data_IF_278189051135
#
_entry.id   IF_278189051135
#
_cell.length_a   1.000
_cell.length_b   1.000
_cell.length_c   1.000
_cell.angle_alpha   90.00
_cell.angle_beta   90.00
_cell.angle_gamma   90.00
#
_symmetry.space_group_name_H-M   'P 1'
#
loop_
_entity.id
_entity.type
_entity.pdbx_description
1 polymer ?
#
# COMPACT_ATOMS: atom_id res chain seq x y z
N UNK A 1 10.66 65.84 -27.34
CA UNK A 1 11.85 66.37 -26.82
C UNK A 1 11.72 65.42 -25.72
N UNK A 2 12.42 64.28 -25.32
CA UNK A 2 13.60 63.73 -24.99
C UNK A 2 13.65 64.43 -23.00
N UNK A 3 14.08 62.83 -22.52
CA UNK A 3 15.13 62.54 -21.27
C UNK A 3 14.19 62.63 -20.25
N UNK A 4 13.90 61.88 -18.89
CA UNK A 4 14.85 61.11 -18.33
C UNK A 4 15.62 62.23 -17.08
N UNK A 5 14.95 61.71 -15.96
CA UNK A 5 15.88 61.56 -14.55
C UNK A 5 14.94 60.72 -13.82
N UNK A 6 15.40 59.42 -13.16
CA UNK A 6 16.31 59.14 -11.50
C UNK A 6 16.18 59.33 -10.51
N UNK A 7 15.58 58.72 -9.36
CA UNK A 7 15.68 58.99 -8.00
C UNK A 7 15.18 57.61 -7.30
N UNK A 8 15.65 56.49 -7.10
CA UNK A 8 15.93 55.84 -6.10
C UNK A 8 15.62 55.39 -4.51
N UNK A 9 15.65 53.97 -4.80
CA UNK A 9 14.97 54.08 -2.96
C UNK A 9 16.32 52.71 -2.55
N UNK A 10 16.66 53.45 -1.52
CA UNK A 10 17.52 52.26 -1.15
C UNK A 10 16.72 50.59 -0.13
N UNK A 11 16.73 49.97 -0.54
CA UNK A 11 16.34 48.69 0.13
C UNK A 11 17.86 47.75 1.02
N UNK A 12 18.07 48.05 1.81
CA UNK A 12 18.92 47.51 2.89
C UNK A 12 18.80 45.84 2.46
N UNK A 13 19.95 45.24 2.30
CA UNK A 13 19.87 43.76 2.62
C UNK A 13 20.03 43.43 4.24
N UNK A 14 19.53 42.70 4.22
CA UNK A 14 19.61 41.41 5.43
C UNK A 14 19.38 40.20 5.07
N UNK A 15 20.82 39.73 5.26
CA UNK A 15 21.27 38.69 4.85
C UNK A 15 20.21 37.46 5.53
N UNK A 16 19.59 36.93 5.26
CA UNK A 16 19.20 35.83 5.14
C UNK A 16 19.24 34.62 4.13
N UNK A 17 20.06 33.69 4.70
CA UNK A 17 20.70 32.48 3.22
C UNK A 17 19.51 32.14 2.77
N UNK A 18 18.51 32.52 1.76
CA UNK A 18 17.71 31.53 1.32
C UNK A 18 18.23 30.07 0.55
N UNK A 19 18.52 29.07 1.44
CA UNK A 19 19.10 27.57 1.15
C UNK A 19 17.85 27.36 0.12
N UNK A 20 18.01 27.26 -0.89
CA UNK A 20 17.42 26.58 -2.03
C UNK A 20 17.74 24.92 -1.76
N UNK A 21 16.65 24.28 -1.04
CA UNK A 21 16.44 22.60 -1.09
C UNK A 21 16.59 22.57 -2.89
N UNK A 22 17.70 21.83 -2.93
CA UNK A 22 17.26 20.99 -4.55
C UNK A 22 15.81 20.54 -4.93
N UNK A 23 15.32 21.55 -5.81
CA UNK A 23 14.53 20.94 -6.80
C UNK A 23 15.00 20.28 -7.99
N UNK A 24 14.08 19.08 -7.67
CA UNK A 24 14.85 18.10 -8.57
C UNK A 24 14.79 18.49 -10.16
N UNK A 25 15.78 19.28 -10.61
CA UNK A 25 16.02 20.01 -11.93
C UNK A 25 16.33 19.16 -12.89
N UNK A 26 15.64 19.56 -14.16
CA UNK A 26 15.90 18.60 -14.98
C UNK A 26 17.07 19.38 -15.79
N UNK A 27 18.10 19.00 -15.62
CA UNK A 27 19.17 18.97 -16.58
C UNK A 27 19.95 17.32 -16.88
N UNK A 28 19.50 17.54 -18.55
CA UNK A 28 19.91 16.54 -19.08
C UNK A 28 21.56 15.82 -19.04
N UNK A 29 21.36 15.27 -18.14
CA UNK A 29 23.14 14.75 -17.91
C UNK A 29 22.96 13.28 -18.59
N UNK A 30 23.61 13.01 -20.06
CA UNK A 30 24.30 11.89 -20.20
C UNK A 30 24.28 10.74 -19.06
N UNK A 31 23.49 9.57 -19.26
CA UNK A 31 23.17 8.31 -18.13
C UNK A 31 24.58 7.77 -18.11
N UNK A 32 24.70 7.61 -17.26
CA UNK A 32 26.45 6.48 -16.47
C UNK A 32 26.03 5.47 -16.76
N UNK A 33 24.58 4.97 -16.34
CA UNK A 33 23.74 3.39 -16.58
C UNK A 33 22.60 3.80 -16.88
N UNK A 34 22.47 3.25 -18.38
CA UNK A 34 20.99 2.78 -18.98
C UNK A 34 20.88 1.58 -18.12
N UNK A 35 19.59 1.11 -17.49
CA UNK A 35 19.16 -0.20 -17.65
C UNK A 35 18.17 -1.16 -18.22
N UNK A 36 18.78 -2.05 -18.20
CA UNK A 36 17.71 -3.13 -19.77
C UNK A 36 16.53 -3.28 -19.66
N UNK A 37 15.59 -2.80 -20.12
CA UNK A 37 13.79 -2.70 -19.89
C UNK A 37 13.89 -4.20 -20.73
N UNK A 38 13.56 -4.77 -19.25
CA UNK A 38 12.62 -6.30 -19.76
C UNK A 38 10.95 -6.23 -19.77
N UNK A 39 10.75 -5.49 -19.64
CA UNK A 39 9.20 -5.47 -19.81
C UNK A 39 8.75 -4.32 -19.97
N UNK A 40 7.75 -3.28 -20.98
CA UNK A 40 7.26 -2.36 -21.39
C UNK A 40 8.06 -1.69 -22.17
N UNK A 41 7.57 -0.43 -22.27
CA UNK A 41 8.19 0.64 -23.35
C UNK A 41 8.25 2.06 -22.18
N UNK A 42 9.29 2.37 -21.87
CA UNK A 42 9.44 3.98 -21.06
C UNK A 42 8.63 5.16 -21.80
N UNK A 43 9.29 4.85 -23.45
CA UNK A 43 8.77 5.76 -23.90
C UNK A 43 7.04 6.18 -24.30
N UNK A 44 6.46 5.22 -24.22
CA UNK A 44 5.21 4.78 -23.51
C UNK A 44 4.64 5.46 -22.63
N UNK A 45 4.84 5.88 -21.57
CA UNK A 45 4.80 6.81 -20.45
C UNK A 45 4.54 8.20 -20.63
N UNK A 46 3.53 8.75 -20.11
CA UNK A 46 3.80 10.07 -19.94
C UNK A 46 5.03 10.70 -19.86
N UNK A 47 5.21 12.31 -20.15
CA UNK A 47 6.33 12.67 -19.77
C UNK A 47 6.61 13.09 -18.01
N UNK A 48 5.51 13.29 -17.53
CA UNK A 48 5.94 13.01 -15.73
C UNK A 48 6.21 11.90 -15.54
N UNK A 49 5.89 10.71 -15.95
CA UNK A 49 5.72 9.33 -15.41
C UNK A 49 7.26 8.78 -15.54
N UNK A 50 7.87 8.91 -16.84
CA UNK A 50 8.96 8.85 -17.87
C UNK A 50 9.89 9.44 -16.66
N UNK A 51 9.74 10.87 -16.50
CA UNK A 51 10.67 11.94 -15.96
C UNK A 51 10.66 11.83 -14.06
N UNK A 52 9.76 10.97 -13.72
CA UNK A 52 9.99 10.39 -12.44
C UNK A 52 10.56 9.02 -12.34
N UNK A 53 10.20 7.69 -13.29
CA UNK A 53 11.03 6.86 -13.45
C UNK A 53 12.80 6.59 -13.73
N UNK A 54 12.76 7.71 -14.11
CA UNK A 54 14.41 8.48 -14.93
C UNK A 54 15.07 8.69 -13.42
N UNK A 55 14.46 9.87 -12.54
CA UNK A 55 14.80 10.35 -11.32
C UNK A 55 15.29 9.11 -10.56
N UNK A 56 14.12 7.77 -10.51
CA UNK A 56 14.44 6.81 -9.83
C UNK A 56 15.53 5.61 -10.22
N UNK A 57 15.73 5.85 -11.79
CA UNK A 57 17.08 4.74 -12.16
C UNK A 57 17.91 5.31 -11.57
N UNK A 58 18.33 7.15 -12.05
CA UNK A 58 19.49 7.94 -12.09
C UNK A 58 19.91 7.43 -10.32
N UNK A 59 19.21 7.57 -9.32
CA UNK A 59 19.23 7.43 -7.90
C UNK A 59 19.95 6.18 -7.83
N UNK A 60 18.58 5.15 -7.80
CA UNK A 60 18.66 3.96 -7.20
C UNK A 60 19.71 2.80 -8.22
N UNK A 61 19.87 3.39 -9.35
CA UNK A 61 20.89 2.46 -10.45
C UNK A 61 20.79 0.94 -10.36
N UNK A 62 19.32 0.71 -10.79
CA UNK A 62 19.01 -0.63 -11.00
C UNK A 62 19.31 -1.10 -12.75
N UNK A 63 20.04 -2.46 -12.34
CA UNK A 63 20.72 -3.03 -13.44
C UNK A 63 19.05 -2.91 -14.89
N UNK A 64 18.00 -3.48 -14.30
CA UNK A 64 16.95 -3.56 -15.09
C UNK A 64 16.00 -2.54 -15.22
N UNK A 65 15.16 -2.62 -15.56
CA UNK A 65 13.73 -1.61 -15.92
C UNK A 65 12.55 -3.27 -15.49
N UNK A 66 11.38 -3.23 -15.44
CA UNK A 66 10.03 -3.82 -15.59
C UNK A 66 9.19 -2.48 -15.58
N UNK A 67 8.50 -2.55 -16.89
CA UNK A 67 6.71 -1.55 -16.29
C UNK A 67 5.99 -2.68 -16.19
N UNK A 68 5.34 -3.19 -15.00
CA UNK A 68 3.91 -3.68 -14.56
C UNK A 68 2.64 -3.29 -15.68
N UNK A 69 2.10 -4.46 -16.40
CA UNK A 69 1.33 -4.19 -17.05
C UNK A 69 0.00 -5.22 -16.45
N UNK A 70 -0.19 -5.67 -15.52
CA UNK A 70 -0.77 -5.97 -14.62
C UNK A 70 -1.58 -7.43 -15.09
N UNK A 71 -1.29 -7.87 -16.50
CA UNK A 71 -1.62 -9.42 -16.37
C UNK A 71 -1.67 -10.40 -15.76
N UNK A 72 -2.21 -11.58 -15.68
CA UNK A 72 -2.35 -12.51 -15.04
C UNK A 72 -1.03 -13.85 -15.55
N UNK A 73 -0.76 -13.22 -17.09
CA UNK A 73 0.63 -13.75 -17.72
C UNK A 73 2.13 -13.10 -16.89
N UNK A 74 2.10 -11.70 -17.06
CA UNK A 74 3.02 -10.73 -15.82
C UNK A 74 3.20 -11.68 -14.18
N UNK A 75 1.97 -11.89 -13.84
CA UNK A 75 1.92 -12.45 -12.42
C UNK A 75 2.38 -13.72 -12.34
N UNK A 76 1.96 -14.62 -13.01
CA UNK A 76 2.61 -16.30 -13.05
C UNK A 76 4.22 -16.04 -13.04
N UNK A 77 4.70 -15.26 -13.95
CA UNK A 77 6.00 -14.80 -14.18
C UNK A 77 6.55 -14.60 -12.65
N UNK A 78 6.13 -13.78 -12.07
CA UNK A 78 6.58 -13.01 -10.88
C UNK A 78 6.56 -14.19 -9.72
N UNK A 79 5.13 -14.87 -9.57
CA UNK A 79 5.07 -15.86 -8.51
C UNK A 79 6.37 -16.37 -9.16
N UNK A 80 6.60 -17.19 -10.09
CA UNK A 80 7.05 -18.14 -10.37
C UNK A 80 8.81 -18.19 -9.98
N UNK A 81 9.31 -16.62 -10.11
CA UNK A 81 10.39 -15.98 -9.80
C UNK A 81 10.37 -15.95 -8.69
N UNK A 82 9.53 -15.45 -7.66
CA UNK A 82 9.60 -15.32 -6.06
C UNK A 82 10.09 -16.76 -5.78
N UNK A 83 9.39 -17.99 -6.55
CA UNK A 83 9.30 -19.06 -5.96
C UNK A 83 11.29 -19.65 -6.08
N UNK A 84 10.88 -19.49 -7.26
CA UNK A 84 12.53 -20.34 -7.76
C UNK A 84 13.76 -19.25 -7.37
N UNK A 85 13.37 -18.13 -6.24
CA UNK A 85 14.23 -17.04 -5.47
C UNK A 85 14.28 -17.89 -3.96
N UNK A 86 13.17 -18.88 -3.71
CA UNK A 86 12.93 -19.14 -2.67
C UNK A 86 12.45 -18.04 -1.42
N UNK A 87 11.81 -17.01 -2.08
CA UNK A 87 11.08 -16.10 -1.40
C UNK A 87 9.58 -16.28 -1.25
N UNK A 88 9.12 -17.02 -1.92
CA UNK A 88 7.60 -17.95 -1.47
C UNK A 88 7.62 -19.35 -1.89
N UNK A 89 6.53 -19.57 -1.20
CA UNK A 89 6.30 -21.52 -1.56
C UNK A 89 5.03 -21.58 -2.09
N UNK A 90 4.45 -22.34 -3.36
CA UNK A 90 3.47 -22.86 -3.01
C UNK A 90 2.66 -23.72 -2.07
N UNK A 91 1.38 -23.10 -1.63
CA UNK A 91 0.53 -24.21 -0.77
C UNK A 91 -0.43 -25.01 -1.17
N UNK A 92 0.32 -26.21 -1.70
CA UNK A 92 -0.25 -27.28 -2.32
C UNK A 92 -2.20 -27.86 -1.63
N UNK A 93 -2.68 -27.11 -0.72
CA UNK A 93 -3.45 -27.71 -0.51
C UNK A 93 -4.71 -26.69 -0.52
N UNK A 94 -4.40 -25.72 -1.08
CA UNK A 94 -5.35 -24.71 -1.68
C UNK A 94 -5.10 -24.02 -3.23
N UNK A 95 -5.79 -23.71 -4.00
CA UNK A 95 -5.84 -22.95 -5.41
C UNK A 95 -4.46 -21.69 -5.82
N UNK A 96 -3.85 -21.86 -6.08
CA UNK A 96 -2.65 -20.51 -6.72
C UNK A 96 -2.57 -19.97 -5.30
N UNK A 97 -2.09 -20.25 -4.26
CA UNK A 97 -2.20 -19.64 -2.65
C UNK A 97 -0.72 -20.13 -2.73
N UNK A 98 -0.35 -18.90 -2.14
CA UNK A 98 1.34 -18.57 -2.28
C UNK A 98 1.84 -18.61 -0.44
N UNK A 99 3.07 -18.86 0.35
CA UNK A 99 3.65 -18.63 1.85
C UNK A 99 5.01 -17.70 1.51
N UNK A 100 5.00 -16.71 1.77
CA UNK A 100 5.98 -15.87 2.09
C UNK A 100 6.53 -16.00 3.64
N UNK A 101 7.55 -16.16 4.20
CA UNK A 101 8.69 -16.12 5.47
C UNK A 101 9.17 -14.70 5.51
N UNK A 102 9.02 -13.70 6.44
CA UNK A 102 9.93 -13.01 6.18
C UNK A 102 11.43 -13.05 7.26
N UNK A 103 12.57 -12.08 6.80
CA UNK A 103 13.34 -11.82 8.25
C UNK A 103 12.53 -11.34 9.45
N UNK A 104 12.76 -12.23 10.98
CA UNK A 104 11.96 -11.45 11.80
C UNK A 104 12.11 -9.59 12.22
N UNK A 105 13.12 -9.37 12.19
CA UNK A 105 13.04 -7.90 11.96
C UNK A 105 12.23 -7.18 10.60
N UNK A 106 11.60 -8.15 10.18
CA UNK A 106 10.87 -7.02 8.81
C UNK A 106 9.19 -7.67 8.81
N UNK A 107 8.87 -7.38 10.10
CA UNK A 107 7.51 -7.94 10.69
C UNK A 107 6.10 -7.40 10.50
N UNK A 108 6.58 -5.90 10.79
CA UNK A 108 5.13 -4.97 10.71
C UNK A 108 5.28 -3.59 10.86
N UNK A 109 4.78 -2.71 10.83
CA UNK A 109 4.86 -0.79 10.87
C UNK A 109 6.01 -0.52 11.90
N UNK A 110 6.62 0.20 11.50
CA UNK A 110 7.88 0.45 12.56
C UNK A 110 7.19 1.82 12.37
N UNK A 111 6.18 2.33 13.40
CA UNK A 111 5.78 3.56 13.68
C UNK A 111 7.05 4.92 14.19
N UNK A 112 7.99 4.69 15.00
CA UNK A 112 8.94 4.91 15.26
C UNK A 112 9.94 5.84 14.22
N UNK A 113 9.91 5.04 13.12
CA UNK A 113 10.65 5.41 11.98
C UNK A 113 9.62 5.56 10.43
N UNK A 114 8.71 5.82 10.83
CA UNK A 114 7.54 6.64 9.75
C UNK A 114 7.04 7.81 10.52
N UNK A 115 7.38 8.76 8.91
CA UNK A 115 7.89 10.59 9.61
C UNK A 115 6.89 11.15 8.75
N UNK A 116 6.13 12.23 8.82
CA UNK A 116 5.86 13.12 8.07
C UNK A 116 6.60 14.47 7.75
N UNK A 117 6.87 14.53 6.57
CA UNK A 117 8.13 15.98 5.88
C UNK A 117 7.30 16.95 5.86
N UNK A 118 7.50 18.08 6.47
CA UNK A 118 6.75 19.42 6.26
C UNK A 118 7.94 20.11 6.40
N UNK A 119 7.35 21.88 5.95
CA UNK A 119 8.59 23.17 6.65
C UNK A 119 8.44 22.95 8.01
N UNK A 120 6.54 23.14 8.59
CA UNK A 120 6.62 23.75 9.82
C UNK A 120 6.44 22.59 10.71
N UNK A 121 6.78 21.72 11.55
CA UNK A 121 6.15 20.60 12.46
C UNK A 121 4.97 20.96 12.80
N UNK A 122 4.12 22.15 12.99
CA UNK A 122 2.87 21.96 13.28
C UNK A 122 1.68 21.84 12.30
N UNK A 123 2.13 21.25 10.85
CA UNK A 123 1.05 20.99 9.67
C UNK A 123 1.61 19.72 9.47
N UNK A 124 2.08 18.94 10.93
CA UNK A 124 2.04 17.53 10.93
C UNK A 124 1.50 17.03 12.18
N UNK A 125 2.33 17.83 13.29
CA UNK A 125 1.51 17.64 14.67
C UNK A 125 1.16 18.16 15.33
N UNK A 126 0.24 18.35 16.35
CA UNK A 126 0.28 19.34 17.27
C UNK A 126 1.54 19.78 18.18
N UNK A 127 1.66 21.04 19.06
CA UNK A 127 2.47 20.68 20.10
C UNK A 127 2.12 20.52 21.31
N UNK A 128 2.86 19.58 21.79
CA UNK A 128 2.43 19.04 23.33
C UNK A 128 2.61 20.05 24.35
N UNK A 129 2.12 20.25 25.44
CA UNK A 129 2.00 20.51 26.25
C UNK A 129 3.71 19.96 27.61
N UNK A 130 4.14 20.62 27.90
CA UNK A 130 5.43 20.61 28.63
C UNK A 130 5.52 19.49 29.58
N UNK A 131 6.03 18.89 29.08
CA UNK A 131 6.21 16.73 29.98
C UNK A 131 5.31 15.92 29.02
N UNK A 132 4.92 16.17 27.92
CA UNK A 132 4.00 15.16 27.23
C UNK A 132 4.74 14.80 25.98
N UNK A 133 4.61 13.34 25.95
CA UNK A 133 5.43 13.26 24.70
C UNK A 133 4.23 12.81 23.21
N UNK A 134 4.12 13.25 22.36
CA UNK A 134 3.22 13.14 21.25
C UNK A 134 3.53 11.72 20.83
N UNK A 135 1.76 11.39 20.53
CA UNK A 135 1.60 10.44 19.92
C UNK A 135 0.79 10.12 18.79
N UNK A 136 0.61 11.20 18.27
CA UNK A 136 -0.55 11.59 16.67
C UNK A 136 0.54 11.32 15.95
N UNK A 137 1.70 11.51 15.89
CA UNK A 137 2.44 11.41 14.48
C UNK A 137 3.77 11.59 14.45
N UNK A 138 5.09 11.70 13.85
CA UNK A 138 6.40 12.14 13.91
C UNK A 138 6.24 12.85 12.90
N UNK A 139 6.79 13.83 13.13
CA UNK A 139 7.66 14.73 11.81
C UNK A 139 9.12 14.58 12.18
N UNK A 140 9.09 15.20 10.69
CA UNK A 140 10.74 15.00 10.06
C UNK A 140 11.33 16.32 8.97
N UNK A 141 11.83 17.13 9.53
CA UNK A 141 12.11 18.62 8.87
C UNK A 141 13.02 18.03 7.26
N UNK A 142 12.54 18.74 6.18
CA UNK A 142 13.33 18.75 5.18
C UNK A 142 14.90 18.43 4.78
N UNK A 143 15.50 19.03 5.62
CA UNK A 143 16.77 19.04 5.45
C UNK A 143 17.18 17.67 6.13
N UNK A 144 16.80 16.88 7.26
CA UNK A 144 17.20 15.71 7.85
C UNK A 144 16.50 14.67 7.08
N UNK A 145 15.51 14.80 6.17
CA UNK A 145 15.08 14.05 5.33
C UNK A 145 15.61 13.74 3.98
N UNK A 146 16.01 14.77 3.40
CA UNK A 146 16.94 14.42 2.33
C UNK A 146 18.49 13.83 2.90
N UNK A 147 18.87 14.63 3.92
CA UNK A 147 20.11 13.34 4.51
C UNK A 147 19.61 12.33 4.45
N UNK A 148 18.83 11.67 4.85
CA UNK A 148 18.52 10.15 5.33
C UNK A 148 18.14 9.27 3.61
N UNK A 149 17.93 10.37 3.04
CA UNK A 149 17.51 10.04 1.35
C UNK A 149 18.87 9.83 1.03
N UNK A 150 19.92 10.72 1.04
CA UNK A 150 21.45 10.67 0.37
C UNK A 150 21.74 9.88 1.33
N UNK A 151 21.73 9.03 2.54
CA UNK A 151 22.07 7.53 2.74
C UNK A 151 22.16 6.99 2.70
N UNK A 152 20.76 6.41 2.21
CA UNK A 152 20.10 5.35 1.39
C UNK A 152 20.08 5.17 0.29
N UNK A 153 19.18 6.06 -0.31
CA UNK A 153 18.92 5.73 -1.68
C UNK A 153 19.97 5.68 -3.31
N UNK A 154 21.40 6.59 -2.86
CA UNK A 154 21.61 6.19 -4.06
C UNK A 154 22.38 4.65 -4.07
N UNK A 155 22.45 4.11 -5.46
CA UNK A 155 22.73 2.61 -6.10
C UNK A 155 22.20 1.60 -5.06
N UNK A 156 20.83 2.20 -4.09
CA UNK A 156 20.54 0.96 -3.68
C UNK A 156 20.01 -0.12 -4.76
N UNK A 157 19.33 0.13 -5.30
CA UNK A 157 19.06 -1.17 -6.08
C UNK A 157 20.08 -1.78 -7.25
N UNK A 158 21.35 -1.77 -6.99
CA UNK A 158 22.45 -2.41 -7.71
C UNK A 158 22.21 -3.48 -8.00
N UNK A 159 22.49 -4.22 -9.24
CA UNK A 159 22.39 -5.75 -9.07
C UNK A 159 20.35 -6.18 -9.69
N UNK A 160 19.52 -4.99 -9.40
CA UNK A 160 18.13 -5.69 -9.13
C UNK A 160 17.18 -5.23 -10.25
N UNK A 161 16.13 -5.41 -10.59
CA UNK A 161 15.33 -5.15 -11.40
C UNK A 161 14.74 -3.65 -10.55
N UNK A 162 14.17 -2.67 -11.18
CA UNK A 162 13.15 -1.70 -10.45
C UNK A 162 11.93 -2.28 -11.30
N UNK A 163 10.79 -2.15 -10.69
CA UNK A 163 9.84 -2.22 -11.10
C UNK A 163 8.93 -1.24 -11.41
N UNK A 164 8.32 -0.74 -11.80
CA UNK A 164 7.09 0.67 -12.10
C UNK A 164 5.83 0.14 -12.32
N UNK A 165 5.10 0.06 -11.11
CA UNK A 165 3.54 -0.23 -10.66
C UNK A 165 3.03 1.14 -11.10
N UNK A 166 2.38 1.04 -12.52
CA UNK A 166 1.40 1.79 -12.32
C UNK A 166 -0.03 1.95 -11.40
N UNK A 167 -0.77 2.45 -10.50
CA UNK A 167 -1.65 1.98 -9.89
C UNK A 167 -3.27 2.41 -9.34
N UNK A 168 -4.57 2.19 -9.68
CA UNK A 168 -5.26 3.13 -8.92
C UNK A 168 -5.68 2.89 -7.84
N UNK A 169 -5.66 3.45 -6.88
CA UNK A 169 -6.54 3.65 -5.32
C UNK A 169 -8.54 4.35 -5.78
N UNK A 170 -8.87 3.09 -5.71
CA UNK A 170 -10.40 3.26 -6.16
C UNK A 170 -10.77 2.74 -7.54
N UNK A 171 -12.18 2.55 -7.74
CA UNK A 171 -11.86 1.96 -9.10
C UNK A 171 -11.61 2.77 -10.19
N UNK A 172 -11.20 2.44 -11.57
CA UNK A 172 -10.79 3.09 -12.33
C UNK A 172 -11.82 3.82 -12.92
N UNK A 173 -12.05 5.33 -13.19
CA UNK A 173 -12.66 6.18 -13.75
C UNK A 173 -13.25 6.77 -12.76
N UNK A 174 -13.23 6.38 -11.31
CA UNK A 174 -14.04 7.34 -10.70
C UNK A 174 -13.89 8.55 -10.35
N UNK A 175 -14.65 9.34 -9.87
CA UNK A 175 -14.16 10.60 -9.58
C UNK A 175 -12.90 11.06 -8.26
N UNK A 176 -13.72 10.28 -7.11
CA UNK A 176 -13.01 10.05 -5.82
C UNK A 176 -11.87 8.72 -6.03
N UNK A 177 -11.05 8.10 -7.36
CA UNK A 177 -9.84 7.96 -7.63
C UNK A 177 -8.75 8.75 -7.72
N UNK A 178 -7.87 8.17 -7.11
CA UNK A 178 -6.42 8.46 -7.53
C UNK A 178 -5.44 7.82 -8.01
N UNK A 179 -4.45 7.92 -8.84
CA UNK A 179 -3.35 7.29 -9.59
C UNK A 179 -1.67 7.34 -8.70
N UNK A 180 -1.11 6.30 -8.47
CA UNK A 180 -0.37 6.26 -8.29
C UNK A 180 0.57 6.00 -8.57
N UNK A 181 2.01 6.29 -8.87
CA UNK A 181 2.97 5.02 -9.68
C UNK A 181 4.28 4.67 -8.42
N UNK A 182 3.95 3.66 -8.42
CA UNK A 182 5.47 3.04 -7.59
C UNK A 182 6.42 2.49 -8.25
N UNK A 183 7.71 2.55 -7.81
CA UNK A 183 8.71 2.21 -8.15
C UNK A 183 9.46 1.27 -7.26
N UNK A 184 9.72 -0.20 -6.94
CA UNK A 184 10.10 -1.05 -6.23
C UNK A 184 11.01 -1.86 -6.59
N UNK A 185 11.91 -2.23 -5.97
CA UNK A 185 13.28 -3.55 -6.29
C UNK A 185 12.70 -4.88 -5.74
N UNK A 186 10.92 -5.06 -5.46
CA UNK A 186 11.00 -5.89 -4.51
C UNK A 186 9.96 -6.53 -5.68
N UNK A 187 10.01 -7.76 -6.06
CA UNK A 187 8.74 -8.35 -7.10
C UNK A 187 7.67 -9.05 -5.93
N UNK A 188 7.79 -9.10 -4.73
CA UNK A 188 6.65 -9.46 -3.63
C UNK A 188 6.02 -8.77 -3.33
N UNK A 189 6.44 -7.24 -3.49
CA UNK A 189 5.72 -6.05 -3.65
C UNK A 189 4.96 -5.72 -4.86
N UNK A 190 5.39 -6.27 -6.02
CA UNK A 190 4.33 -6.05 -7.25
C UNK A 190 3.27 -7.22 -7.03
N UNK A 191 3.65 -8.08 -6.73
CA UNK A 191 2.59 -9.57 -6.67
C UNK A 191 1.60 -8.56 -5.67
N UNK A 192 2.10 -8.41 -4.63
CA UNK A 192 0.87 -7.59 -3.54
C UNK A 192 0.29 -6.82 -3.64
N UNK A 193 0.72 -5.84 -4.70
CA UNK A 193 0.40 -4.55 -5.20
C UNK A 193 -0.89 -4.62 -5.81
N UNK A 194 -0.39 -5.90 -6.99
CA UNK A 194 -1.90 -6.25 -7.97
C UNK A 194 -2.94 -6.82 -7.22
N UNK A 195 -2.86 -7.78 -5.88
CA UNK A 195 -3.87 -7.67 -5.40
C UNK A 195 -4.74 -6.78 -4.62
N UNK A 196 -3.65 -5.94 -4.06
CA UNK A 196 -4.49 -4.58 -3.12
C UNK A 196 -5.19 -3.63 -3.98
N UNK A 197 -4.26 -3.32 -5.11
CA UNK A 197 -4.87 -2.16 -5.84
C UNK A 197 -5.21 -2.55 -7.42
N UNK A 198 -5.94 -1.68 -8.58
CA UNK A 198 -6.17 -1.82 -9.79
C UNK A 198 -4.93 -1.40 -10.48
N UNK A 199 -3.87 -2.33 -10.75
CA UNK A 199 -2.43 -2.35 -11.38
C UNK A 199 -2.27 -2.54 -12.92
N UNK A 200 -1.44 -1.58 -13.06
CA UNK A 200 -1.01 -1.72 -14.33
C UNK A 200 -1.67 -1.00 -15.54
N UNK A 201 -1.61 -1.25 -17.13
CA UNK A 201 -1.95 -0.83 -18.19
C UNK A 201 -2.99 0.22 -18.42
N UNK A 202 -4.17 -0.32 -17.24
CA UNK A 202 -5.41 0.14 -17.29
C UNK A 202 -5.38 1.63 -16.75
N UNK A 203 -4.47 1.72 -15.54
CA UNK A 203 -4.35 2.69 -14.54
C UNK A 203 -3.53 3.64 -15.38
N UNK A 204 -2.39 2.95 -16.20
CA UNK A 204 -2.00 4.34 -17.05
C UNK A 204 -2.54 4.84 -18.05
N UNK A 205 -3.58 3.97 -18.78
CA UNK A 205 -4.05 4.55 -19.52
C UNK A 205 -5.56 5.56 -18.84
N UNK A 206 -5.59 5.52 -17.68
CA UNK A 206 -6.69 6.48 -16.72
C UNK A 206 -5.97 7.70 -16.25
N UNK A 207 -4.47 7.52 -16.23
CA UNK A 207 -3.55 8.55 -15.80
C UNK A 207 -3.54 9.45 -17.00
N UNK A 208 -3.25 9.05 -18.33
CA UNK A 208 -2.77 10.38 -19.37
C UNK A 208 -1.76 10.81 -18.96
N UNK A 209 -1.90 12.33 -18.89
CA UNK A 209 -0.81 13.19 -18.75
C UNK A 209 -0.98 14.03 -17.03
N UNK A 210 -2.18 13.14 -16.57
CA UNK A 210 -2.80 13.93 -15.23
C UNK A 210 -1.72 14.05 -13.76
N UNK A 211 -1.87 14.29 -12.87
CA UNK A 211 -1.15 14.00 -11.63
C UNK A 211 -1.12 12.98 -10.98
N UNK A 212 -0.55 12.54 -10.36
CA UNK A 212 0.05 11.28 -9.47
C UNK A 212 0.79 11.09 -8.19
N UNK A 213 0.59 9.99 -7.35
CA UNK A 213 1.61 10.23 -6.28
C UNK A 213 2.49 9.10 -6.82
N UNK A 214 3.85 9.68 -6.33
CA UNK A 214 5.10 9.20 -6.50
C UNK A 214 5.48 8.61 -5.27
N UNK A 215 5.37 7.39 -5.45
CA UNK A 215 6.01 5.87 -4.71
C UNK A 215 7.10 6.03 -4.67
N UNK A 216 8.38 5.76 -4.46
CA UNK A 216 9.64 5.33 -4.42
C UNK A 216 10.00 3.98 -3.21
N UNK A 217 10.21 2.32 -3.41
CA UNK A 217 10.42 1.75 -2.24
C UNK A 217 12.13 1.49 -2.62
N UNK A 218 12.91 0.76 -1.65
CA UNK A 218 13.65 0.04 -2.18
C UNK A 218 13.84 -0.94 -0.30
N UNK A 219 14.32 -2.09 -0.81
CA UNK A 219 14.51 -2.69 0.46
C UNK A 219 16.04 -2.84 0.96
N UNK A 220 16.35 -1.92 0.62
CA UNK A 220 18.01 -1.08 0.67
C UNK A 220 19.32 -2.70 0.60
N UNK A 221 19.10 -3.50 -0.10
CA UNK A 221 19.90 -4.61 -0.41
C UNK A 221 20.66 -4.54 -1.74
N UNK A 222 20.92 -3.82 -1.89
CA UNK A 222 21.84 -3.89 -3.32
C UNK A 222 22.65 -5.10 -3.48
N UNK A 223 23.45 -5.57 -4.47
CA UNK A 223 23.84 -6.94 -4.66
C UNK A 223 25.70 -5.96 -5.62
N UNK A 224 26.54 -6.74 -5.03
CA UNK A 224 26.63 -8.12 -4.30
C UNK A 224 26.39 -7.88 -2.68
N UNK A 225 25.32 -9.12 -2.43
CA UNK A 225 25.05 -8.83 -1.06
C UNK A 225 26.36 -8.75 0.07
N UNK A 226 25.87 -7.44 1.34
CA UNK A 226 27.01 -7.22 2.22
C UNK A 226 26.95 -8.44 3.35
N UNK A 227 25.78 -9.09 2.95
CA UNK A 227 25.56 -9.77 4.38
C UNK A 227 24.66 -10.86 3.67
N UNK A 228 24.37 -12.03 4.67
CA UNK A 228 23.60 -13.16 4.40
C UNK A 228 21.64 -12.95 4.25
N UNK A 229 21.01 -13.14 3.57
CA UNK A 229 19.53 -12.78 3.71
C UNK A 229 19.17 -14.03 5.12
N UNK A 230 17.82 -13.98 5.90
CA UNK A 230 17.32 -14.65 6.68
C UNK A 230 16.24 -14.63 5.92
N UNK A 231 15.54 -16.09 5.78
CA UNK A 231 14.72 -16.41 5.06
C UNK A 231 14.33 -16.06 3.67
N UNK A 232 15.57 -15.73 2.58
CA UNK A 232 15.88 -15.28 1.60
C UNK A 232 14.96 -13.97 1.53
N UNK A 233 14.68 -13.48 2.68
CA UNK A 233 13.91 -11.96 2.76
C UNK A 233 14.46 -10.71 3.01
N UNK A 234 15.02 -9.88 1.79
CA UNK A 234 15.78 -8.37 1.46
C UNK A 234 15.19 -7.68 2.12
N UNK A 235 15.74 -7.06 3.24
CA UNK A 235 15.41 -6.06 4.04
C UNK A 235 16.58 -5.34 4.96
N UNK A 236 16.46 -4.39 5.53
CA UNK A 236 17.49 -3.66 5.75
C UNK A 236 16.62 -2.36 7.34
N UNK A 237 16.67 -3.36 8.11
CA UNK A 237 15.69 -3.34 9.48
C UNK A 237 17.30 -2.01 10.46
N UNK A 238 17.96 -1.79 10.01
CA UNK A 238 18.95 -0.49 10.54
C UNK A 238 18.30 0.71 10.23
N UNK A 239 18.48 0.48 8.89
CA UNK A 239 18.20 1.81 7.92
C UNK A 239 17.05 2.07 7.27
N UNK A 240 15.73 1.43 7.98
CA UNK A 240 14.07 1.61 7.80
C UNK A 240 13.96 2.71 7.96
N UNK A 241 13.01 3.61 6.99
CA UNK A 241 12.69 4.92 6.73
C UNK A 241 11.23 4.51 6.08
N UNK A 242 9.90 5.09 7.08
CA UNK A 242 8.60 5.50 5.99
C UNK A 242 8.43 6.89 5.68
N UNK A 243 8.79 7.40 4.81
CA UNK A 243 8.58 9.23 4.82
C UNK A 243 7.48 9.32 3.86
N UNK A 244 6.79 10.19 4.20
CA UNK A 244 5.92 11.23 3.31
C UNK A 244 5.80 12.68 3.17
N UNK A 245 6.04 13.11 2.01
CA UNK A 245 5.91 14.52 1.70
C UNK A 245 4.99 15.34 1.15
N UNK A 246 3.91 15.28 1.49
CA UNK A 246 2.55 15.44 1.21
C UNK A 246 2.68 16.81 0.03
N UNK A 247 3.31 17.99 0.65
CA UNK A 247 3.15 19.28 -0.24
C UNK A 247 3.88 18.94 -1.84
N UNK A 248 4.64 17.48 -1.78
CA UNK A 248 5.36 17.25 -3.37
C UNK A 248 4.61 16.10 -3.25
N UNK A 249 3.34 15.44 -2.99
CA UNK A 249 2.98 14.07 -3.20
C UNK A 249 3.50 13.15 -3.60
N UNK A 250 5.14 12.47 -2.32
CA UNK A 250 5.91 11.84 -2.58
C UNK A 250 6.13 11.12 -1.68
N UNK A 251 5.60 9.71 -1.54
CA UNK A 251 6.06 8.62 -0.23
C UNK A 251 7.57 7.93 -0.92
N UNK A 252 8.13 8.10 0.17
CA UNK A 252 9.60 7.39 0.13
C UNK A 252 10.13 6.57 1.29
N UNK A 253 9.92 5.00 0.83
CA UNK A 253 10.20 3.81 1.81
C UNK A 253 11.07 3.12 1.69
N UNK A 254 11.82 2.96 2.84
CA UNK A 254 13.09 2.36 2.57
C UNK A 254 13.29 1.10 3.73
N UNK A 255 14.23 0.37 3.08
CA UNK A 255 14.78 -0.60 4.22
C UNK A 255 14.06 -1.97 4.67
N UNK A 256 12.18 -1.97 4.56
CA UNK A 256 10.88 -2.48 4.53
C UNK A 256 10.35 -3.24 3.38
N UNK A 257 10.55 -4.72 3.60
CA UNK A 257 9.95 -5.22 2.13
C UNK A 257 8.02 -5.51 2.85
N UNK A 258 7.96 -5.15 4.35
CA UNK A 258 6.72 -5.88 4.48
C UNK A 258 5.10 -4.69 4.80
N UNK A 259 4.15 -5.37 4.20
CA UNK A 259 3.17 -4.89 4.08
C UNK A 259 3.08 -3.60 4.26
N UNK A 260 2.48 -2.39 4.81
CA UNK A 260 2.19 -1.29 5.17
C UNK A 260 3.61 -0.58 4.87
N UNK A 261 4.73 -0.67 5.09
CA UNK A 261 5.82 -0.20 4.66
C UNK A 261 6.40 -0.10 3.34
N UNK A 262 6.02 -1.08 2.57
CA UNK A 262 5.98 -1.35 1.12
C UNK A 262 5.09 -0.99 0.62
N UNK A 263 3.96 -2.03 0.49
CA UNK A 263 2.79 -1.15 -0.28
C UNK A 263 2.12 0.04 -0.01
N UNK A 264 2.61 0.66 -1.25
CA UNK A 264 2.47 2.12 -0.83
C UNK A 264 0.90 2.62 -0.91
N UNK A 265 0.42 1.95 -1.98
CA UNK A 265 -1.01 2.62 -2.06
C UNK A 265 -1.87 2.59 -0.45
N UNK A 266 -1.29 1.20 0.46
CA UNK A 266 -2.13 1.27 1.65
C UNK A 266 -2.07 1.88 2.65
N UNK A 267 -1.10 2.04 3.44
CA UNK A 267 -1.30 2.90 4.50
C UNK A 267 -0.88 4.62 4.21
N UNK A 268 0.08 4.22 3.27
CA UNK A 268 1.43 5.63 3.21
C UNK A 268 0.57 6.23 2.10
N UNK A 269 -0.03 5.86 0.85
CA UNK A 269 -1.06 6.73 0.05
C UNK A 269 -2.58 7.26 0.90
N UNK A 270 -3.27 5.47 0.83
CA UNK A 270 -4.43 5.55 1.08
C UNK A 270 -5.26 6.56 2.70
N UNK A 271 -4.57 6.84 3.73
CA UNK A 271 -4.37 7.60 4.63
C UNK A 271 -3.75 8.75 4.54
N UNK A 272 -2.48 8.55 4.89
CA UNK A 272 -1.39 9.79 5.29
C UNK A 272 -1.44 10.71 4.53
N UNK A 273 -1.01 10.51 2.83
CA UNK A 273 -1.00 11.36 1.59
C UNK A 273 -2.08 11.84 1.43
N UNK A 274 -3.63 10.67 1.13
CA UNK A 274 -4.84 11.33 1.08
C UNK A 274 -5.55 12.28 2.09
N UNK A 275 -5.19 11.51 3.35
CA UNK A 275 -5.84 12.63 4.62
C UNK A 275 -5.38 14.24 4.23
N UNK A 276 -4.22 14.30 3.97
CA UNK A 276 -3.86 15.88 3.73
C UNK A 276 -4.55 16.38 2.46
N UNK A 277 -4.68 15.14 1.25
CA UNK A 277 -5.20 15.47 -0.19
C UNK A 277 -6.32 16.03 0.42
N UNK A 278 -7.20 15.03 1.06
CA UNK A 278 -8.27 15.12 1.48
C UNK A 278 -9.01 16.66 2.22
N UNK A 279 -8.01 17.18 3.06
CA UNK A 279 -8.17 18.38 3.84
C UNK A 279 -8.33 19.34 2.44
N UNK A 280 -7.44 19.15 1.65
CA UNK A 280 -7.13 20.72 0.91
C UNK A 280 -8.67 20.50 -0.19
N UNK A 281 -9.00 19.57 -0.70
CA UNK A 281 -9.97 19.08 -1.54
C UNK A 281 -11.35 19.01 -1.30
N UNK A 282 -11.74 19.14 0.20
CA UNK A 282 -12.86 18.91 1.11
C UNK A 282 -13.84 17.80 0.52
N UNK A 283 -12.97 16.78 1.40
CA UNK A 283 -13.41 14.99 1.04
C UNK A 283 -12.61 14.67 2.57
N UNK A 284 -12.82 12.92 2.72
CA UNK A 284 -12.54 12.49 4.11
C UNK A 284 -11.40 11.46 3.60
N UNK A 285 -10.54 10.77 4.22
CA UNK A 285 -9.60 9.62 3.96
C UNK A 285 -9.32 8.92 5.67
N UNK A 286 -10.14 8.04 5.77
CA UNK A 286 -10.69 7.60 6.99
C UNK A 286 -9.68 5.86 6.86
N UNK A 287 -9.56 5.55 8.03
CA UNK A 287 -9.29 4.35 8.68
C UNK A 287 -10.97 3.33 8.98
N UNK A 288 -11.28 3.11 7.93
CA UNK A 288 -12.69 2.60 8.00
C UNK A 288 -13.01 1.78 7.33
N UNK A 289 -13.84 0.59 7.68
CA UNK A 289 -14.85 -0.19 7.18
C UNK A 289 -16.02 -0.09 5.91
N UNK A 290 -16.44 0.05 4.94
CA UNK A 290 -17.50 0.37 4.31
C UNK A 290 -18.51 -0.97 4.31
N UNK A 291 -19.56 -1.17 4.73
CA UNK A 291 -20.58 -1.92 4.22
C UNK A 291 -22.04 -1.89 4.21
N UNK A 292 -22.38 -3.04 3.16
CA UNK A 292 -24.11 -2.47 3.13
C UNK A 292 -24.91 -3.31 4.21
N UNK A 293 -25.69 -3.06 4.54
CA UNK A 293 -26.74 -3.92 5.63
C UNK A 293 -28.31 -4.05 5.38
N UNK A 294 -28.72 -5.14 4.57
CA UNK A 294 -30.19 -5.08 3.96
C UNK A 294 -30.95 -5.89 5.26
N UNK A 295 -32.20 -5.34 5.63
CA UNK A 295 -33.28 -5.13 6.68
C UNK A 295 -34.13 -6.74 5.84
N UNK A 296 -34.93 -7.45 6.80
CA UNK A 296 -35.86 -8.45 6.04
C UNK A 296 -36.96 -7.64 5.15
N UNK A 297 -37.31 -6.16 5.36
CA UNK A 297 -38.24 -5.64 4.23
C UNK A 297 -37.40 -5.35 2.88
N UNK A 298 -36.07 -5.75 2.78
CA UNK A 298 -35.53 -5.63 1.79
C UNK A 298 -34.51 -3.80 1.72
N UNK A 299 -35.00 -3.07 2.31
CA UNK A 299 -34.25 -1.91 2.80
C UNK A 299 -32.88 -1.97 2.78
N UNK A 300 -31.81 -1.50 2.45
CA UNK A 300 -30.64 -1.58 2.12
C UNK A 300 -29.57 -0.26 2.62
N UNK A 301 -28.80 -0.03 3.50
CA UNK A 301 -28.05 1.06 4.04
C UNK A 301 -26.94 1.08 4.26
N UNK A 302 -26.14 1.76 3.79
CA UNK A 302 -24.51 2.15 4.23
C UNK A 302 -24.01 2.65 5.45
N UNK A 303 -23.10 1.72 5.65
CA UNK A 303 -21.94 2.59 7.00
C UNK A 303 -20.75 2.30 6.99
N UNK A 304 -20.51 3.23 7.55
CA UNK A 304 -18.97 3.21 7.71
C UNK A 304 -18.36 3.20 9.07
N UNK A 305 -17.18 2.40 9.65
CA UNK A 305 -17.15 2.12 11.00
C UNK A 305 -15.48 2.06 11.05
N UNK A 306 -15.06 2.88 12.30
CA UNK A 306 -13.68 3.19 12.57
C UNK A 306 -13.07 2.29 14.07
N UNK A 307 -12.76 1.38 13.70
CA UNK A 307 -11.81 0.80 15.04
C UNK A 307 -10.02 0.44 14.82
N UNK A 308 -9.48 0.81 15.95
CA UNK A 308 -8.34 0.22 16.00
C UNK A 308 -7.75 -0.76 15.34
N UNK A 309 -6.29 -0.92 14.71
CA UNK A 309 -6.25 -2.17 14.52
C UNK A 309 -5.84 -2.91 15.21
N UNK A 310 -6.51 -3.83 14.77
CA UNK A 310 -6.82 -5.54 15.80
C UNK A 310 -7.90 -5.30 16.82
N UNK A 311 -9.06 -4.73 16.23
CA UNK A 311 -10.52 -4.43 17.08
C UNK A 311 -11.63 -4.81 16.04
N UNK A 312 -11.05 -5.82 15.46
CA UNK A 312 -12.45 -6.69 14.44
C UNK A 312 -12.99 -6.33 13.79
N UNK A 313 -12.52 -4.79 12.72
CA UNK A 313 -12.75 -4.08 11.14
C UNK A 313 -13.44 -5.57 10.55
N UNK A 314 -12.84 -6.01 10.22
CA UNK A 314 -12.61 -6.78 8.78
C UNK A 314 -14.03 -8.23 9.38
N UNK A 315 -13.94 -8.17 10.65
CA UNK A 315 -14.93 -9.44 10.85
C UNK A 315 -16.28 -8.89 10.73
N UNK A 316 -16.74 -7.30 10.78
CA UNK A 316 -17.97 -6.68 11.11
C UNK A 316 -18.26 -6.60 9.47
N UNK A 317 -16.66 -6.14 8.46
CA UNK A 317 -17.36 -5.99 7.11
C UNK A 317 -17.86 -6.93 6.49
N UNK A 318 -17.53 -8.38 6.65
CA UNK A 318 -17.34 -9.46 6.59
C UNK A 318 -18.24 -10.40 7.60
N UNK A 319 -19.25 -9.50 8.21
CA UNK A 319 -20.21 -10.24 9.16
C UNK A 319 -21.41 -11.49 8.55
N UNK A 320 -21.24 -12.79 9.30
CA UNK A 320 -22.47 -13.30 8.85
C UNK A 320 -23.50 -13.42 10.13
N UNK A 321 -24.57 -12.29 9.81
CA UNK A 321 -25.17 -12.03 10.18
C UNK A 321 -26.10 -13.08 11.02
N UNK A 322 -26.52 -13.21 12.29
CA UNK A 322 -27.32 -14.04 12.88
C UNK A 322 -28.47 -14.17 13.01
N UNK A 323 -28.73 -12.95 13.11
CA UNK A 323 -30.69 -12.53 12.14
C UNK A 323 -31.16 -13.04 11.32
N UNK A 324 -32.20 -14.06 11.43
CA UNK A 324 -32.85 -14.49 10.19
C UNK A 324 -33.93 -12.86 8.85
N UNK A 325 -33.37 -13.13 8.25
CA UNK A 325 -33.74 -12.08 6.83
C UNK A 325 -32.84 -11.07 6.92
N UNK A 326 -31.54 -10.73 7.50
CA UNK A 326 -31.01 -9.81 7.65
C UNK A 326 -29.74 -9.95 6.31
N UNK A 327 -28.63 -9.08 5.83
CA UNK A 327 -27.81 -9.39 4.95
C UNK A 327 -26.63 -8.50 5.26
N UNK A 328 -25.42 -8.88 5.63
CA UNK A 328 -24.26 -7.81 5.00
C UNK A 328 -23.53 -8.03 4.34
N UNK A 329 -23.43 -6.88 3.10
CA UNK A 329 -22.44 -7.08 2.13
C UNK A 329 -21.07 -6.44 2.00
N UNK A 330 -19.96 -7.02 1.93
CA UNK A 330 -18.78 -5.82 2.08
C UNK A 330 -18.35 -4.98 0.95
N UNK A 331 -17.91 -4.00 1.25
CA UNK A 331 -17.27 -2.82 0.28
C UNK A 331 -16.15 -2.81 0.38
N UNK A 332 -15.68 -2.75 1.24
CA UNK A 332 -14.46 -2.72 1.86
C UNK A 332 -14.08 -3.00 3.76
N UNK A 333 -13.10 -3.12 3.76
CA UNK A 333 -12.47 -3.54 5.41
C UNK A 333 -11.89 -2.60 6.06
N UNK A 334 -11.59 -1.32 5.60
CA UNK A 334 -9.63 -1.08 6.42
C UNK A 334 -9.84 0.77 5.85
N UNK A 335 -10.04 0.96 4.47
CA UNK A 335 -9.99 2.17 4.43
C UNK A 335 -11.18 2.66 3.17
N UNK A 336 -11.75 3.89 3.92
CA UNK A 336 -12.61 4.39 3.08
C UNK A 336 -12.45 5.94 2.71
N UNK A 337 -12.85 6.37 1.60
CA UNK A 337 -12.73 7.67 0.92
C UNK A 337 -13.97 8.40 0.69
N UNK A 338 -14.47 9.26 1.17
CA UNK A 338 -15.95 9.71 1.62
C UNK A 338 -16.04 10.94 1.13
N UNK A 339 -16.94 11.42 0.01
CA UNK A 339 -16.96 13.16 -0.22
C UNK A 339 -18.58 13.20 0.13
N UNK A 340 -19.37 14.46 0.23
CA UNK A 340 -20.68 15.13 -0.13
C UNK A 340 -20.85 15.35 -1.59
N UNK A 341 -21.65 14.78 -2.04
CA UNK A 341 -21.97 15.51 -3.71
C UNK A 341 -23.05 16.41 -3.24
N UNK A 342 -23.38 16.65 -4.66
CA UNK A 342 -24.21 17.92 -5.07
C UNK A 342 -25.71 17.65 -4.09
N UNK A 343 -26.31 16.81 -3.93
CA UNK A 343 -27.35 16.55 -2.85
C UNK A 343 -27.28 16.25 -1.60
N UNK A 344 -25.92 16.15 -1.11
CA UNK A 344 -25.50 16.26 0.44
C UNK A 344 -25.98 14.76 1.04
N UNK A 345 -25.44 13.98 -0.19
CA UNK A 345 -25.38 12.75 0.51
C UNK A 345 -23.56 12.19 0.17
N UNK A 346 -23.02 11.50 1.78
CA UNK A 346 -22.17 11.79 1.95
C UNK A 346 -21.85 9.93 1.07
N UNK A 347 -21.11 10.03 -0.05
CA UNK A 347 -20.37 8.78 -1.31
C UNK A 347 -19.12 8.43 -0.80
N UNK A 348 -18.89 7.16 -0.53
CA UNK A 348 -17.92 6.50 -0.15
C UNK A 348 -17.22 5.33 -1.08
N UNK A 349 -16.42 5.27 -0.94
CA UNK A 349 -15.56 4.34 -2.11
C UNK A 349 -14.21 3.76 -1.42
N UNK A 350 -14.23 2.22 -1.64
CA UNK A 350 -13.26 1.54 -1.00
C UNK A 350 -12.09 1.74 -2.10
N UNK A 351 -11.02 2.17 -1.25
CA UNK A 351 -9.93 2.61 -2.52
C UNK A 351 -9.21 1.45 -2.49
N UNK A 352 -8.89 0.60 -1.99
CA UNK A 352 -8.72 -0.83 -2.19
C UNK A 352 -9.61 -2.07 -3.17
N UNK A 353 -8.18 -2.95 -3.80
CA UNK A 353 -8.32 -3.74 -4.52
C UNK A 353 -8.78 -5.09 -4.12
N UNK A 354 -8.09 -5.78 -2.57
CA UNK A 354 -7.86 -6.80 -1.94
C UNK A 354 -7.71 -6.34 -0.37
N UNK A 355 -8.13 -7.43 0.32
CA UNK A 355 -8.07 -7.41 1.67
C UNK A 355 -6.39 -7.79 2.48
N UNK A 356 -6.24 -7.11 3.32
CA UNK A 356 -5.08 -7.44 4.11
C UNK A 356 -5.00 -7.43 5.33
N UNK A 357 -5.76 -8.51 5.44
CA UNK A 357 -6.34 -9.05 6.66
C UNK A 357 -5.32 -10.21 7.80
N UNK A 358 -5.43 -9.40 8.77
CA UNK A 358 -4.93 -10.16 10.08
C UNK A 358 -5.28 -11.33 9.88
N UNK A 359 -4.55 -12.83 10.33
CA UNK A 359 -4.71 -14.21 9.93
C UNK A 359 -4.84 -14.67 11.29
N UNK A 360 -4.23 -14.35 12.60
CA UNK A 360 -4.85 -14.84 13.96
C UNK A 360 -6.26 -14.33 14.20
N UNK A 361 -6.72 -14.99 14.83
CA UNK A 361 -7.85 -15.24 15.61
C UNK A 361 -9.08 -15.17 14.15
N UNK A 362 -8.84 -15.37 12.99
CA UNK A 362 -9.81 -15.70 12.11
C UNK A 362 -10.06 -17.06 11.99
N UNK A 363 -11.42 -17.55 12.22
CA UNK A 363 -11.69 -18.83 11.69
C UNK A 363 -12.64 -19.15 11.06
N UNK A 364 -13.76 -20.43 11.31
CA UNK A 364 -14.82 -20.34 10.48
C UNK A 364 -16.08 -20.06 11.35
N UNK A 365 -15.64 -19.76 12.59
CA UNK A 365 -16.71 -19.29 14.03
C UNK A 365 -16.49 -17.84 13.75
N UNK A 366 -15.13 -17.28 13.76
CA UNK A 366 -14.78 -15.83 13.74
C UNK A 366 -14.90 -14.96 12.56
N UNK A 367 -15.13 -15.79 11.36
CA UNK A 367 -15.42 -15.16 10.20
C UNK A 367 -15.36 -15.73 8.91
N UNK A 368 -16.78 -16.71 8.57
CA UNK A 368 -16.50 -17.75 7.88
C UNK A 368 -16.25 -17.04 6.23
N UNK A 369 -16.80 -15.96 5.86
CA UNK A 369 -16.26 -15.56 5.02
C UNK A 369 -14.98 -14.95 4.34
N UNK A 370 -14.13 -14.81 5.06
CA UNK A 370 -12.89 -14.42 5.29
C UNK A 370 -12.39 -16.23 5.08
N UNK A 371 -12.31 -17.45 5.43
CA UNK A 371 -12.31 -18.67 5.60
C UNK A 371 -12.23 -19.30 3.97
N UNK A 372 -13.26 -18.71 3.71
CA UNK A 372 -14.09 -18.63 2.18
C UNK A 372 -12.81 -17.70 1.15
N UNK A 373 -12.87 -16.64 1.26
CA UNK A 373 -11.79 -15.75 0.63
C UNK A 373 -11.14 -16.64 0.47
N UNK A 374 -9.90 -16.74 1.32
CA UNK A 374 -8.60 -17.05 1.08
C UNK A 374 -8.22 -17.93 0.64
N UNK A 375 -9.04 -18.93 0.48
CA UNK A 375 -8.91 -20.18 -0.08
C UNK A 375 -8.36 -20.83 -1.55
N UNK A 376 -7.93 -19.28 -1.93
CA UNK A 376 -7.38 -19.38 -3.58
C UNK A 376 -6.76 -17.90 -3.97
N UNK A 377 -5.67 -18.08 -4.58
CA UNK A 377 -5.62 -16.81 -5.04
C UNK A 377 -4.94 -15.78 -3.90
N UNK A 378 -4.52 -16.33 -2.84
CA UNK A 378 -4.00 -15.28 -1.75
C UNK A 378 -2.38 -15.45 -1.29
N UNK A 379 -1.70 -14.56 -0.92
CA UNK A 379 -0.59 -14.87 -0.39
C UNK A 379 -0.47 -14.70 0.96
N UNK A 380 -0.45 -15.45 1.45
CA UNK A 380 0.06 -15.52 2.99
C UNK A 380 1.60 -14.97 3.77
N UNK A 381 1.59 -14.35 4.66
CA UNK A 381 3.00 -13.82 5.32
C UNK A 381 3.05 -14.04 6.88
N UNK A 382 3.75 -14.74 7.07
CA UNK A 382 4.27 -15.12 8.42
C UNK A 382 2.91 -16.29 8.93
N UNK A 383 2.78 -16.77 8.00
CA UNK A 383 1.66 -18.01 8.93
C UNK A 383 2.71 -19.17 9.07
N UNK A 384 2.12 -20.07 9.97
CA UNK A 384 2.38 -21.57 10.37
C UNK A 384 2.04 -22.32 8.66
N UNK A 385 2.81 -23.13 8.37
CA UNK A 385 2.61 -24.12 7.45
C UNK A 385 2.25 -25.75 7.62
N UNK A 386 1.35 -26.49 7.59
CA UNK A 386 1.35 -27.75 7.62
C UNK A 386 1.92 -28.70 6.78
N UNK A 387 2.30 -29.96 7.17
CA UNK A 387 3.17 -30.89 6.32
C UNK A 387 1.90 -31.26 5.56
N UNK A 388 0.76 -31.48 5.00
CA UNK A 388 0.12 -31.33 3.88
C UNK A 388 -0.03 -30.30 2.83
N UNK A 389 1.16 -28.94 3.37
CA UNK A 389 0.60 -27.75 2.10
C UNK A 389 -0.23 -26.64 2.31
N UNK A 390 -1.06 -27.03 3.76
CA UNK A 390 -1.66 -26.09 4.13
C UNK A 390 -1.43 -24.88 5.17
N UNK A 391 -2.19 -24.09 5.72
CA UNK A 391 -1.52 -22.99 6.85
C UNK A 391 -2.28 -23.10 8.14
N UNK A 392 -1.48 -22.65 9.17
CA UNK A 392 -2.24 -22.46 10.51
C UNK A 392 -1.43 -21.55 11.15
N UNK A 393 -2.57 -20.97 12.26
CA UNK A 393 -1.78 -19.84 12.85
C UNK A 393 -2.78 -20.27 14.54
N UNK A 394 -2.92 -19.55 15.74
CA UNK A 394 -3.38 -19.27 16.74
C UNK A 394 -4.85 -18.65 16.48
N UNK A 395 -6.20 -19.63 16.83
CA UNK A 395 -7.48 -19.20 17.01
C UNK A 395 -7.87 -19.73 15.21
N UNK A 396 -7.42 -20.42 14.22
CA UNK A 396 -7.52 -20.90 13.35
C UNK A 396 -9.06 -22.12 13.58
N UNK A 397 -9.09 -22.60 15.05
CA UNK A 397 -10.27 -23.63 15.17
C UNK A 397 -10.58 -24.37 14.19
N UNK A 398 -9.52 -25.21 13.48
CA UNK A 398 -9.30 -26.24 13.16
C UNK A 398 -8.94 -27.76 13.88
N UNK A 399 -9.80 -28.56 13.75
CA UNK A 399 -8.93 -29.75 14.44
C UNK A 399 -7.43 -30.14 13.27
N UNK A 400 -6.21 -29.96 13.62
CA UNK A 400 -5.11 -31.08 13.27
C UNK A 400 -5.46 -32.03 12.79
N UNK A 401 -5.70 -33.37 11.65
CA UNK A 401 -5.39 -34.09 11.56
C UNK A 401 -4.03 -34.76 12.36
N UNK A 402 -4.73 -36.67 12.59
CA UNK A 402 -3.44 -37.19 12.86
C UNK A 402 -2.34 -37.45 12.13
N UNK A 403 -1.08 -37.30 12.76
CA UNK A 403 0.38 -37.62 11.53
C UNK A 403 0.46 -35.87 11.28
N UNK A 404 -0.45 -34.68 11.16
CA UNK A 404 0.15 -33.92 10.33
C UNK A 404 0.91 -33.20 11.24
N UNK A 405 2.33 -32.46 11.02
CA UNK A 405 2.92 -31.48 11.78
C UNK A 405 2.87 -30.48 11.34
N UNK A 406 3.13 -29.33 11.75
CA UNK A 406 3.60 -27.70 12.15
C UNK A 406 4.60 -27.42 11.72
N UNK A 407 4.65 -26.11 10.62
CA UNK A 407 5.98 -25.87 10.86
C UNK A 407 5.82 -24.10 10.93
N UNK A 408 6.40 -23.61 11.97
CA UNK A 408 6.14 -22.26 12.32
C UNK A 408 6.34 -21.34 11.50
N UNK A 409 5.96 -19.61 11.47
CA UNK A 409 7.07 -18.71 10.35
C UNK A 409 8.25 -18.68 10.38
N UNK A 410 8.98 -19.06 11.38
CA UNK A 410 10.40 -18.77 11.79
C UNK A 410 10.85 -20.32 11.25
N UNK A 411 10.36 -21.57 10.41
CA UNK A 411 10.93 -22.71 10.08
C UNK A 411 10.51 -23.27 11.14
N UNK A 412 10.46 -23.65 12.09
CA UNK A 412 11.03 -24.24 13.52
C UNK A 412 9.51 -25.27 13.90
N UNK A 413 9.83 -26.59 14.35
CA UNK A 413 8.87 -27.25 14.42
C UNK A 413 7.94 -27.11 15.58
N UNK A 414 6.71 -27.54 15.55
CA UNK A 414 5.75 -26.65 16.81
C UNK A 414 4.70 -27.67 17.02
N UNK A 415 4.37 -28.10 18.14
CA UNK A 415 3.32 -28.93 19.06
C UNK A 415 2.64 -28.11 19.44
N UNK A 416 0.83 -28.68 19.22
CA UNK A 416 -0.03 -27.68 20.23
C UNK A 416 0.03 -28.03 21.27
N UNK A 417 -0.29 -26.56 22.57
CA UNK A 417 0.47 -26.29 23.67
C UNK A 417 1.63 -25.63 23.92
N UNK A 418 2.66 -25.97 22.75
CA UNK A 418 4.00 -24.66 22.74
C UNK A 418 3.28 -23.41 22.61
N UNK A 419 4.01 -22.49 23.13
CA UNK A 419 3.66 -21.28 23.33
C UNK A 419 4.67 -20.37 22.15
N UNK A 420 4.08 -19.78 21.08
CA UNK A 420 5.13 -19.59 19.70
C UNK A 420 5.71 -18.48 20.24
N UNK A 421 7.50 -19.27 19.67
CA UNK A 421 8.02 -17.84 19.94
C UNK A 421 8.04 -16.39 19.63
N UNK A 422 7.20 -15.45 20.39
CA UNK A 422 6.96 -14.31 19.62
C UNK A 422 6.15 -14.20 18.46
N UNK A 423 4.99 -13.39 19.04
CA UNK A 423 3.83 -12.36 18.08
C UNK A 423 4.42 -11.77 17.01
N UNK A 424 4.88 -12.27 15.94
CA UNK A 424 4.52 -11.68 14.77
C UNK A 424 3.44 -11.18 14.08
N UNK A 425 3.48 -10.28 13.92
CA UNK A 425 2.08 -9.88 13.15
C UNK A 425 2.37 -10.65 11.55
N UNK A 426 0.95 -11.60 11.58
CA UNK A 426 0.96 -12.48 10.55
C UNK A 426 -0.41 -12.30 9.37
N UNK A 427 -0.18 -12.21 8.43
CA UNK A 427 -1.62 -11.56 7.34
C UNK A 427 -1.62 -12.09 6.65
N UNK A 428 -2.95 -12.46 5.80
CA UNK A 428 -3.06 -12.61 4.09
C UNK A 428 -3.73 -11.56 3.70
N UNK A 429 -3.49 -11.61 2.30
CA UNK A 429 -3.20 -10.64 1.00
C UNK A 429 -4.60 -11.63 -0.38
N UNK A 430 -5.48 -11.05 -0.42
CA UNK A 430 -6.47 -11.47 -1.15
C UNK A 430 -7.38 -11.07 -2.36
N UNK A 431 -7.52 -11.47 -3.68
CA UNK A 431 -7.98 -10.61 -4.43
C UNK A 431 -9.80 -10.68 -4.52
N UNK A 432 -10.42 -8.84 -4.31
CA UNK A 432 -11.67 -9.36 -4.61
C UNK A 432 -11.72 -9.63 -5.80
N UNK A 433 -12.41 -10.56 -5.89
CA UNK A 433 -12.91 -11.14 -7.15
C UNK A 433 -14.29 -10.15 -7.72
N UNK A 434 -14.68 -9.29 -8.86
CA UNK A 434 -15.67 -8.60 -8.78
C UNK A 434 -16.35 -9.62 -9.23
N UNK A 435 -17.45 -10.19 -9.09
CA UNK A 435 -19.02 -10.69 -8.90
C UNK A 435 -19.29 -9.33 -10.21
N UNK A 436 -20.18 -9.96 -11.14
CA UNK A 436 -20.65 -8.76 -11.88
C UNK A 436 -21.99 -8.22 -11.22
N UNK A 437 -21.67 -7.11 -9.97
CA UNK A 437 -22.48 -6.63 -9.49
C UNK A 437 -21.76 -4.87 -10.23
N UNK A 438 -22.78 -4.31 -10.57
CA UNK A 438 -22.52 -3.04 -11.40
C UNK A 438 -21.63 -2.14 -10.55
N UNK A 439 -20.72 -1.60 -10.99
CA UNK A 439 -20.19 -0.42 -9.89
C UNK A 439 -21.53 0.46 -9.57
N UNK A 440 -21.51 0.61 -8.58
CA UNK A 440 -22.53 1.52 -8.08
C UNK A 440 -22.17 2.79 -8.82
N UNK A 441 -22.54 3.56 -9.75
CA UNK A 441 -22.40 4.68 -10.73
C UNK A 441 -23.94 5.25 -10.22
N UNK A 442 -23.40 5.69 -9.17
CA UNK A 442 -25.11 6.68 -8.64
C UNK A 442 -25.39 7.37 -9.69
N UNK A 443 -26.33 6.92 -10.85
CA UNK A 443 -26.91 7.72 -11.38
C UNK A 443 -27.85 7.85 -11.05
N UNK A 444 -28.28 9.05 -10.43
CA UNK A 444 -29.92 9.46 -10.31
C UNK A 444 -30.87 9.35 -11.41
N UNK A 445 -31.89 8.15 -11.96
CA UNK A 445 -32.33 7.61 -12.27
C UNK A 445 -34.09 7.38 -11.51
N UNK A 446 -35.12 8.33 -11.39
CA UNK A 446 -36.38 8.33 -11.22
C UNK A 446 -37.01 6.85 -11.61
N UNK A 447 -37.20 5.96 -10.20
CA UNK A 447 -38.63 5.14 -10.70
C UNK A 447 -39.95 5.27 -10.33
N UNK A 448 -40.69 5.73 -10.91
CA UNK A 448 -42.05 6.07 -10.39
C UNK A 448 -42.85 5.45 -9.64
N UNK A 449 -43.47 5.90 -8.87
CA UNK A 449 -44.40 5.63 -7.88
C UNK A 449 -45.65 5.37 -8.95
N UNK A 450 -46.19 3.94 -9.35
CA UNK A 450 -47.52 3.76 -10.00
C UNK A 450 -48.60 3.38 -8.81
N UNK A 451 -49.57 4.42 -8.50
CA UNK A 451 -50.88 4.33 -7.76
C UNK A 451 -51.52 2.94 -8.51
N UNK A 452 -51.89 2.34 -7.40
CA UNK A 452 -53.26 1.90 -7.46
C UNK A 452 -54.14 0.87 -8.85
N UNK A 453 -54.06 -0.21 -8.63
CA UNK A 453 -55.26 -1.15 -9.56
C UNK A 453 -55.36 -2.08 -8.53
#
# INVERSE_FOLDING_TARGET
MTYKILNLVLILFSSRGAFLLRRWSAVPVRWAHTPRVLHGDLAKLSSRAQEFVEQGVRLCQPDSLHICDGTEKENTKILNFLESEGIIKPLTKYENCWLAKTDPKDVARVESRTVIVTEDQRDTIPVTAPGVKGQLGNWMNPKTFQEAVDDRFPGCMKGRTMYVIPYSMGPLGSPLSKIGIQLTDSAYVVASMRIMTRMGAAALRTLGDGEFVKCLHSVGRPLPLTEDLVNNWPCNPEKTLIAHVPNRREIVSFGSGYGGNSLLGKKCFALRIASCIAKDEGWLAEHMLILGLTNPEGKKKYVAAAFPSACGKTNLAMMNPTLPGWRVECVGDDIAWMKFDSEGCLRAINPENGFFGVAPGTSTRTNPNAMHTIQRNTIFTNVAETSEGGVYWEGIDQRIPEGVTISTWQGKPWKPGEVSVRRGITSAMDIIKNRPYPPLILTNENVEWEEQG
#
